data_IF_663956177953
#
_entry.id   IF_663956177953
#
_cell.length_a   1.000
_cell.length_b   1.000
_cell.length_c   1.000
_cell.angle_alpha   90.00
_cell.angle_beta   90.00
_cell.angle_gamma   90.00
#
_symmetry.space_group_name_H-M   'P 1'
#
loop_
_entity.id
_entity.type
_entity.pdbx_description
1 polymer ?
#
# COMPACT_ATOMS: atom_id res chain seq x y z
N UNK A 1 -66.66 30.59 5.92
CA UNK A 1 -66.55 30.29 4.10
C UNK A 1 -65.14 31.49 4.05
N UNK A 2 -64.73 32.66 3.88
CA UNK A 2 -63.72 33.06 4.56
C UNK A 2 -62.29 32.73 4.77
N UNK A 3 -62.48 31.71 5.48
CA UNK A 3 -61.18 31.07 6.34
C UNK A 3 -61.12 30.19 5.35
N UNK A 4 -61.66 29.47 4.71
CA UNK A 4 -61.43 27.99 3.90
C UNK A 4 -61.00 28.74 2.40
N UNK A 5 -61.62 29.95 1.99
CA UNK A 5 -60.68 30.73 0.81
C UNK A 5 -59.67 31.29 1.16
N UNK A 6 -58.84 31.68 2.17
CA UNK A 6 -57.62 32.32 2.57
C UNK A 6 -57.08 30.58 3.04
N UNK A 7 -57.48 29.87 3.27
CA UNK A 7 -56.14 28.58 2.99
C UNK A 7 -56.07 27.79 2.28
N UNK A 8 -57.24 27.70 1.33
CA UNK A 8 -56.79 27.44 -0.49
C UNK A 8 -55.90 28.41 -0.92
N UNK A 9 -56.29 29.81 -0.87
CA UNK A 9 -55.53 31.09 -1.85
C UNK A 9 -53.92 30.73 -1.10
N UNK A 10 -53.81 30.35 0.18
CA UNK A 10 -52.20 30.29 0.71
C UNK A 10 -51.43 29.04 0.21
N UNK A 11 -52.18 27.29 -0.08
CA UNK A 11 -52.52 26.42 -0.39
C UNK A 11 -51.51 26.56 -1.96
N UNK A 12 -52.26 27.13 -2.76
CA UNK A 12 -51.86 27.69 -4.10
C UNK A 12 -50.85 28.41 -4.45
N UNK A 13 -50.12 29.28 -3.42
CA UNK A 13 -49.30 30.08 -3.46
C UNK A 13 -47.84 29.75 -3.17
N UNK A 14 -48.29 28.51 -1.76
CA UNK A 14 -47.33 27.50 -1.90
C UNK A 14 -46.84 26.42 -2.89
N UNK A 15 -48.06 25.98 -3.56
CA UNK A 15 -48.18 25.04 -4.37
C UNK A 15 -46.79 25.69 -5.93
N UNK A 16 -47.43 26.80 -5.98
CA UNK A 16 -46.78 27.77 -6.80
C UNK A 16 -45.13 27.95 -6.87
N UNK A 17 -44.74 28.60 -5.71
CA UNK A 17 -43.48 28.61 -5.38
C UNK A 17 -42.86 27.30 -5.10
N UNK A 18 -43.18 25.87 -4.86
CA UNK A 18 -42.63 25.18 -5.00
C UNK A 18 -42.33 24.34 -6.16
N UNK A 19 -42.62 24.62 -7.23
CA UNK A 19 -42.33 24.26 -8.83
C UNK A 19 -41.80 25.06 -9.36
N UNK A 20 -41.62 26.78 -8.58
CA UNK A 20 -40.13 27.52 -9.07
C UNK A 20 -38.88 26.77 -8.90
N UNK A 21 -38.81 26.02 -7.94
CA UNK A 21 -37.30 25.58 -6.80
C UNK A 21 -36.80 24.11 -8.02
N UNK A 22 -37.74 23.73 -8.54
CA UNK A 22 -37.66 22.45 -9.25
C UNK A 22 -36.38 22.53 -10.46
N UNK A 23 -36.50 24.05 -11.67
CA UNK A 23 -35.93 24.30 -12.03
C UNK A 23 -34.80 24.75 -12.54
N UNK A 24 -34.15 25.34 -11.60
CA UNK A 24 -32.60 26.50 -11.40
C UNK A 24 -31.71 24.96 -12.22
N UNK A 25 -31.28 25.12 -13.21
CA UNK A 25 -30.33 24.87 -13.92
C UNK A 25 -29.45 26.01 -14.39
N UNK A 26 -28.52 25.18 -13.81
CA UNK A 26 -26.93 26.56 -14.11
C UNK A 26 -26.48 25.89 -15.64
N UNK A 27 -26.22 27.06 -16.68
CA UNK A 27 -24.79 26.85 -17.67
C UNK A 27 -23.13 26.78 -17.13
N UNK A 28 -22.94 25.72 -16.91
CA UNK A 28 -21.39 25.91 -16.41
C UNK A 28 -20.77 25.98 -17.43
N UNK A 29 -19.50 26.40 -17.72
CA UNK A 29 -18.78 26.94 -18.64
C UNK A 29 -17.04 26.83 -17.42
N UNK A 30 -16.00 26.64 -18.38
CA UNK A 30 -14.61 26.93 -17.98
C UNK A 30 -13.79 25.80 -18.77
N UNK A 31 -12.69 26.10 -18.36
CA UNK A 31 -11.11 25.66 -19.27
C UNK A 31 -10.77 24.80 -18.10
N UNK A 32 -10.25 23.32 -18.50
CA UNK A 32 -9.38 22.55 -17.94
C UNK A 32 -8.15 22.62 -18.27
N UNK A 33 -6.86 22.67 -17.52
CA UNK A 33 -5.96 23.15 -17.68
C UNK A 33 -4.72 21.89 -17.01
N UNK A 34 -3.42 21.42 -17.73
CA UNK A 34 -2.65 20.83 -16.60
C UNK A 34 -1.83 21.35 -15.57
N UNK A 35 -1.37 21.02 -14.65
CA UNK A 35 -0.41 21.59 -13.60
C UNK A 35 0.79 21.97 -14.10
N UNK A 36 1.49 20.74 -15.30
CA UNK A 36 3.16 20.76 -15.34
C UNK A 36 3.02 21.95 -15.98
N UNK A 37 2.71 22.14 -16.71
CA UNK A 37 2.92 23.02 -18.30
C UNK A 37 1.63 24.33 -18.42
N UNK A 38 0.47 24.19 -17.79
CA UNK A 38 -0.20 25.01 -18.12
C UNK A 38 -1.21 25.11 -19.57
N UNK A 39 -1.10 23.87 -20.02
CA UNK A 39 -1.55 23.68 -21.50
C UNK A 39 -3.13 23.44 -21.21
N UNK A 40 -3.61 23.68 -22.48
CA UNK A 40 -4.86 22.92 -21.77
C UNK A 40 -5.29 21.75 -22.59
N UNK A 41 -5.81 21.05 -21.75
CA UNK A 41 -6.38 19.54 -21.98
C UNK A 41 -7.39 19.21 -22.86
N UNK A 42 -7.07 18.49 -23.84
CA UNK A 42 -7.87 18.31 -24.77
C UNK A 42 -8.83 16.68 -24.55
N UNK A 43 -10.20 16.91 -24.73
CA UNK A 43 -10.56 15.53 -24.51
C UNK A 43 -10.58 14.70 -22.69
N UNK A 44 -10.72 15.98 -22.18
CA UNK A 44 -10.53 15.61 -20.80
C UNK A 44 -12.10 15.45 -20.65
N UNK A 45 -12.46 14.17 -19.50
CA UNK A 45 -13.97 14.48 -19.70
C UNK A 45 -15.12 14.72 -18.25
N UNK A 46 -15.89 15.63 -18.25
CA UNK A 46 -16.47 15.79 -17.41
C UNK A 46 -17.80 15.29 -17.04
N UNK A 47 -17.56 14.58 -15.99
CA UNK A 47 -18.63 13.98 -15.90
C UNK A 47 -19.13 14.62 -14.25
N UNK A 48 -20.96 14.19 -14.26
CA UNK A 48 -21.70 14.32 -12.97
C UNK A 48 -21.45 13.18 -12.17
N UNK A 49 -21.10 13.84 -10.83
CA UNK A 49 -21.35 13.30 -9.43
C UNK A 49 -22.67 12.78 -8.80
N UNK A 50 -22.98 11.39 -9.36
CA UNK A 50 -24.22 10.70 -8.46
C UNK A 50 -25.41 10.77 -9.32
N UNK A 51 -25.59 11.40 -10.29
CA UNK A 51 -26.51 11.31 -11.31
C UNK A 51 -26.11 9.44 -12.13
N UNK A 52 -27.81 9.18 -12.47
CA UNK A 52 -28.01 7.49 -13.30
C UNK A 52 -26.91 8.28 -14.91
N UNK A 53 -25.94 6.98 -15.22
CA UNK A 53 -25.16 7.57 -16.25
C UNK A 53 -25.46 8.44 -16.99
N UNK A 54 -24.42 8.99 -17.24
CA UNK A 54 -24.08 9.45 -18.96
C UNK A 54 -24.70 10.83 -19.10
N UNK A 55 -24.94 11.79 -18.35
CA UNK A 55 -24.99 13.32 -18.37
C UNK A 55 -23.45 13.68 -18.66
N UNK A 56 -22.47 14.35 -19.29
CA UNK A 56 -21.31 14.37 -19.13
C UNK A 56 -20.90 15.16 -20.51
N UNK A 57 -19.98 15.68 -20.79
CA UNK A 57 -18.90 16.86 -21.54
C UNK A 57 -17.43 16.26 -21.65
N UNK A 58 -16.99 16.97 -23.17
CA UNK A 58 -15.29 16.18 -23.02
C UNK A 58 -15.04 17.59 -23.18
N UNK A 59 -13.75 18.46 -22.97
CA UNK A 59 -13.32 19.36 -23.68
C UNK A 59 -12.91 19.56 -24.95
N UNK A 60 -12.63 20.74 -25.70
CA UNK A 60 -12.47 21.07 -26.19
C UNK A 60 -10.63 21.46 -26.70
N UNK A 61 -10.33 21.50 -28.01
CA UNK A 61 -9.09 21.72 -28.50
C UNK A 61 -8.54 22.84 -27.80
N UNK A 62 -9.35 23.85 -27.18
CA UNK A 62 -8.93 25.08 -26.18
C UNK A 62 -8.91 24.29 -24.81
N UNK A 63 -9.29 23.42 -24.33
CA UNK A 63 -9.55 23.22 -23.10
C UNK A 63 -11.02 22.94 -22.49
N UNK A 64 -11.78 23.56 -23.18
CA UNK A 64 -12.88 24.47 -22.76
C UNK A 64 -13.82 23.42 -22.80
N UNK A 65 -14.96 23.56 -21.70
CA UNK A 65 -15.96 22.85 -21.69
C UNK A 65 -17.54 23.62 -21.37
N UNK A 66 -18.61 23.38 -21.78
CA UNK A 66 -19.67 23.75 -21.39
C UNK A 66 -20.94 22.64 -20.95
N UNK A 67 -21.41 22.69 -20.37
CA UNK A 67 -22.38 21.50 -19.54
C UNK A 67 -23.91 22.49 -18.97
N UNK A 68 -25.02 22.10 -18.89
CA UNK A 68 -26.05 22.46 -18.26
C UNK A 68 -26.69 21.25 -16.94
N UNK A 69 -26.18 21.59 -15.47
CA UNK A 69 -26.57 21.24 -14.74
C UNK A 69 -27.47 21.63 -13.60
N UNK A 70 -28.09 20.61 -12.54
CA UNK A 70 -28.58 21.55 -11.56
C UNK A 70 -27.84 22.28 -10.55
N UNK A 71 -28.02 23.33 -9.80
CA UNK A 71 -27.75 24.04 -8.89
C UNK A 71 -27.45 23.37 -8.41
N UNK A 72 -25.92 23.16 -7.27
CA UNK A 72 -25.22 22.15 -6.23
C UNK A 72 -24.87 20.93 -7.17
N UNK A 73 -24.92 20.86 -8.17
CA UNK A 73 -24.00 19.81 -8.70
C UNK A 73 -22.75 19.40 -8.72
N UNK A 74 -22.04 18.70 -8.33
CA UNK A 74 -20.47 18.46 -8.04
C UNK A 74 -19.97 17.64 -9.68
N UNK A 75 -19.48 18.15 -10.23
CA UNK A 75 -18.61 17.41 -11.28
C UNK A 75 -17.12 16.98 -11.06
N UNK A 76 -17.42 15.79 -11.74
CA UNK A 76 -15.94 15.04 -11.86
C UNK A 76 -15.32 15.41 -12.90
N UNK A 77 -13.81 15.63 -13.06
CA UNK A 77 -13.09 15.94 -14.21
C UNK A 77 -12.03 14.88 -13.89
N UNK A 78 -12.01 14.36 -15.51
CA UNK A 78 -10.99 13.25 -15.47
C UNK A 78 -10.40 13.00 -16.69
N UNK A 79 -8.93 12.70 -16.70
CA UNK A 79 -8.32 12.26 -17.86
C UNK A 79 -6.80 11.50 -17.91
N UNK A 80 -6.64 10.68 -18.87
CA UNK A 80 -6.10 9.56 -18.78
C UNK A 80 -4.34 9.81 -18.52
N UNK A 81 -3.89 9.40 -17.00
CA UNK A 81 -2.60 9.40 -16.71
C UNK A 81 -2.68 11.05 -15.77
N UNK A 82 -3.96 11.74 -15.63
CA UNK A 82 -4.20 12.92 -14.09
C UNK A 82 -5.43 11.62 -13.24
N UNK A 83 -4.79 12.71 -12.04
CA UNK A 83 -5.58 12.75 -11.05
C UNK A 83 -6.88 13.35 -10.66
N UNK A 84 -8.42 12.49 -10.86
CA UNK A 84 -9.48 12.86 -10.97
C UNK A 84 -9.91 13.83 -9.99
N UNK A 85 -10.43 14.86 -9.93
CA UNK A 85 -10.99 15.91 -9.13
C UNK A 85 -12.13 16.29 -8.89
N UNK A 86 -13.04 16.09 -8.09
CA UNK A 86 -14.43 16.78 -7.89
C UNK A 86 -14.66 18.21 -7.79
N UNK A 87 -15.32 18.73 -7.90
CA UNK A 87 -15.72 20.17 -7.73
C UNK A 87 -16.86 20.62 -8.15
N UNK A 88 -18.00 21.37 -7.12
CA UNK A 88 -19.00 22.20 -7.00
C UNK A 88 -19.14 22.81 -8.31
N UNK A 89 -20.49 22.58 -8.96
CA UNK A 89 -20.61 23.54 -10.57
C UNK A 89 -20.41 24.94 -10.07
N UNK A 90 -20.05 26.01 -10.73
CA UNK A 90 -20.06 27.43 -10.89
C UNK A 90 -19.77 27.90 -12.26
N UNK A 91 -20.41 28.66 -12.66
CA UNK A 91 -20.69 29.45 -14.24
C UNK A 91 -19.45 29.33 -14.58
N UNK A 92 -18.50 30.34 -14.15
CA UNK A 92 -16.86 29.77 -15.16
C UNK A 92 -16.21 29.29 -13.78
N UNK A 93 -15.48 28.22 -14.12
CA UNK A 93 -14.65 27.58 -13.81
C UNK A 93 -13.00 27.38 -14.64
N UNK A 94 -12.34 27.14 -13.87
CA UNK A 94 -10.59 27.18 -14.11
C UNK A 94 -10.20 26.08 -13.50
N UNK A 95 -10.36 24.90 -14.15
CA UNK A 95 -9.55 23.30 -13.17
C UNK A 95 -8.78 23.14 -13.93
N UNK A 96 -7.69 22.41 -13.00
CA UNK A 96 -6.70 22.17 -12.66
C UNK A 96 -5.83 21.08 -12.13
N UNK A 97 -5.54 20.17 -13.57
CA UNK A 97 -5.49 18.78 -13.03
C UNK A 97 -4.45 18.54 -12.79
N UNK A 98 -3.73 17.99 -12.01
CA UNK A 98 -2.33 17.08 -12.01
C UNK A 98 -2.04 15.68 -12.45
N UNK A 99 -1.30 15.44 -12.86
CA UNK A 99 -0.46 14.52 -12.88
C UNK A 99 -0.94 13.34 -12.26
N UNK A 100 -1.25 12.06 -12.41
CA UNK A 100 -1.27 11.11 -11.15
C UNK A 100 -0.18 10.48 -11.26
N UNK A 101 0.55 11.00 -9.85
CA UNK A 101 2.00 10.72 -9.53
C UNK A 101 2.12 9.24 -9.77
N UNK A 102 1.85 8.77 -10.87
CA UNK A 102 3.29 7.41 -10.72
C UNK A 102 4.07 6.82 -9.84
N UNK A 103 3.19 6.41 -8.76
CA UNK A 103 4.31 6.23 -7.40
C UNK A 103 5.83 5.40 -8.63
N UNK A 104 6.64 6.60 -8.65
CA UNK A 104 7.33 5.87 -8.95
C UNK A 104 8.33 4.63 -7.74
N UNK A 105 7.77 3.51 -8.53
CA UNK A 105 8.80 2.34 -7.55
C UNK A 105 10.57 2.58 -7.16
N UNK A 106 10.57 2.76 -6.02
CA UNK A 106 11.96 3.27 -5.70
C UNK A 106 12.51 2.06 -5.02
N UNK A 107 13.80 2.06 -5.55
CA UNK A 107 14.32 0.89 -4.92
C UNK A 107 15.31 1.18 -3.82
N UNK A 108 14.92 1.26 -3.10
CA UNK A 108 15.61 0.96 -1.63
C UNK A 108 16.91 -0.28 -1.32
N UNK A 109 18.06 0.88 -1.56
CA UNK A 109 19.31 -0.49 -1.48
C UNK A 109 19.87 -0.49 0.31
N UNK A 110 18.90 0.26 1.19
CA UNK A 110 19.49 0.77 2.32
C UNK A 110 20.31 1.92 2.65
N UNK A 111 21.50 2.22 1.46
CA UNK A 111 22.18 3.35 1.61
C UNK A 111 21.77 4.32 0.67
N UNK A 112 21.20 3.89 -0.43
CA UNK A 112 20.78 4.96 -1.54
C UNK A 112 18.96 4.74 -1.92
N UNK A 113 18.48 5.67 -2.62
CA UNK A 113 17.15 5.67 -2.96
C UNK A 113 17.35 5.77 -4.39
N UNK A 114 17.24 4.80 -5.27
CA UNK A 114 17.52 5.05 -6.87
C UNK A 114 16.26 4.71 -7.56
N UNK A 115 15.86 5.46 -8.58
CA UNK A 115 14.93 4.89 -9.26
C UNK A 115 14.39 3.95 -9.75
N UNK A 116 13.40 2.66 -10.19
CA UNK A 116 13.31 1.53 -10.13
C UNK A 116 13.97 1.37 -11.82
N UNK A 117 13.58 2.31 -12.39
CA UNK A 117 14.14 2.60 -13.95
C UNK A 117 15.70 2.07 -14.11
N UNK A 118 16.28 2.83 -13.39
CA UNK A 118 17.86 3.07 -13.43
C UNK A 118 18.25 2.13 -12.92
N UNK A 119 17.56 0.97 -11.89
CA UNK A 119 17.89 0.14 -11.39
C UNK A 119 18.22 -1.08 -11.86
N UNK A 120 19.88 -1.79 -12.50
CA UNK A 120 19.70 -3.22 -13.21
C UNK A 120 19.05 -4.45 -12.53
N UNK A 121 19.74 -3.81 -10.88
CA UNK A 121 19.69 -5.26 -10.31
C UNK A 121 18.12 -5.98 -9.87
N UNK A 122 18.18 -7.21 -10.23
CA UNK A 122 16.70 -7.86 -9.68
C UNK A 122 16.51 -7.55 -8.20
N UNK A 123 15.57 -7.16 -7.81
CA UNK A 123 14.69 -7.12 -7.07
C UNK A 123 13.23 -6.98 -7.00
N UNK A 124 12.76 -7.36 -5.47
CA UNK A 124 11.40 -7.32 -5.57
C UNK A 124 11.41 -6.71 -4.18
N UNK A 125 10.17 -5.99 -4.24
CA UNK A 125 9.37 -4.99 -2.66
C UNK A 125 8.20 -5.65 -2.39
N UNK A 126 8.32 -5.75 -1.17
CA UNK A 126 6.89 -6.65 -0.32
C UNK A 126 6.86 -5.12 0.85
N UNK A 127 5.35 -4.87 0.47
CA UNK A 127 4.77 -3.85 1.48
C UNK A 127 4.42 -4.23 2.95
N UNK A 128 5.04 -4.22 3.92
CA UNK A 128 4.75 -4.72 5.20
C UNK A 128 3.08 -5.14 5.68
N UNK A 129 2.26 -4.24 4.95
CA UNK A 129 0.35 -4.23 5.45
C UNK A 129 0.60 -5.58 4.36
N UNK A 130 0.79 -6.03 3.73
CA UNK A 130 0.35 -7.40 2.71
C UNK A 130 1.09 -8.63 3.51
N UNK A 131 2.33 -8.11 3.76
CA UNK A 131 3.21 -9.18 4.62
C UNK A 131 3.24 -9.49 5.90
N UNK A 132 1.95 -8.91 6.55
CA UNK A 132 1.52 -8.96 7.86
C UNK A 132 0.99 -10.26 8.10
N UNK A 133 1.34 -11.07 9.34
CA UNK A 133 0.96 -12.10 9.44
C UNK A 133 0.56 -12.45 11.29
N UNK A 134 -1.01 -12.13 11.35
CA UNK A 134 -0.98 -11.90 12.60
C UNK A 134 -0.78 -13.57 13.61
N UNK A 135 -0.30 -13.41 14.96
CA UNK A 135 0.07 -14.34 15.53
C UNK A 135 1.07 -14.48 15.22
N UNK A 136 2.50 -14.09 14.38
CA UNK A 136 3.44 -14.08 14.32
C UNK A 136 4.66 -12.95 14.84
N UNK A 137 5.50 -13.69 15.64
CA UNK A 137 6.46 -13.53 16.35
C UNK A 137 7.77 -13.19 15.44
N UNK A 138 7.91 -13.47 14.51
CA UNK A 138 8.83 -13.39 13.60
C UNK A 138 8.31 -13.01 12.62
N UNK A 139 8.98 -11.74 12.12
CA UNK A 139 8.54 -10.63 10.93
C UNK A 139 9.43 -11.59 10.06
N UNK A 140 10.47 -12.03 9.82
CA UNK A 140 11.31 -13.01 8.58
C UNK A 140 10.04 -14.18 8.21
N UNK A 141 9.16 -14.37 9.14
CA UNK A 141 8.16 -15.42 8.66
C UNK A 141 7.12 -14.80 7.47
N UNK A 142 7.09 -13.08 7.97
CA UNK A 142 6.35 -12.78 6.98
C UNK A 142 6.43 -12.42 4.94
N UNK A 143 8.35 -13.26 5.09
CA UNK A 143 8.16 -13.19 3.18
C UNK A 143 7.90 -14.46 2.86
N UNK A 144 7.33 -15.37 3.71
CA UNK A 144 7.17 -16.54 3.02
C UNK A 144 5.67 -16.47 1.91
N UNK A 145 6.25 -17.53 0.76
CA UNK A 145 5.31 -17.28 0.16
C UNK A 145 4.51 -15.77 -1.06
N UNK A 146 6.15 -14.91 -0.50
CA UNK A 146 5.58 -13.02 -0.79
C UNK A 146 6.46 -12.70 -2.08
N UNK A 147 7.72 -13.46 -2.03
CA UNK A 147 8.51 -13.09 -2.77
C UNK A 147 9.38 -14.16 -3.49
N UNK A 148 9.38 -14.02 -5.36
CA UNK A 148 9.65 -14.95 -5.53
C UNK A 148 11.17 -15.19 -5.53
N UNK A 149 12.03 -16.50 -5.54
CA UNK A 149 13.13 -16.91 -5.27
C UNK A 149 13.20 -16.37 -3.78
N UNK A 150 12.83 -16.52 -2.98
CA UNK A 150 12.88 -16.62 -1.45
C UNK A 150 12.05 -17.93 -0.57
N UNK A 151 13.06 -18.81 -0.22
CA UNK A 151 12.70 -19.97 0.16
C UNK A 151 12.62 -19.95 1.72
N UNK A 152 11.20 -19.31 2.15
CA UNK A 152 11.37 -19.66 4.41
C UNK A 152 10.77 -20.66 4.26
N UNK A 153 11.76 -21.30 5.40
CA UNK A 153 11.94 -22.82 5.72
C UNK A 153 11.47 -22.45 7.57
N UNK A 154 10.18 -23.29 8.04
CA UNK A 154 10.20 -22.81 9.51
C UNK A 154 11.14 -24.20 10.27
N UNK A 155 12.33 -24.35 10.92
CA UNK A 155 12.90 -25.03 11.18
C UNK A 155 12.36 -26.00 12.80
N UNK A 156 11.79 -25.27 13.06
CA UNK A 156 11.04 -25.84 14.71
C UNK A 156 9.51 -25.26 15.15
N UNK A 157 8.87 -25.88 15.84
CA UNK A 157 7.04 -25.46 16.11
C UNK A 157 7.31 -24.29 17.11
N UNK A 158 8.50 -24.26 18.22
CA UNK A 158 8.52 -23.50 19.24
C UNK A 158 8.04 -21.97 18.37
N UNK A 159 7.15 -21.47 19.54
CA UNK A 159 6.63 -20.18 19.36
C UNK A 159 8.26 -19.23 19.19
N UNK A 160 8.52 -18.23 18.55
CA UNK A 160 9.77 -17.22 18.39
C UNK A 160 10.79 -17.54 17.78
N UNK A 161 10.91 -19.24 17.30
CA UNK A 161 12.24 -19.85 16.60
C UNK A 161 12.36 -19.20 15.17
N UNK A 162 13.07 -18.55 14.99
CA UNK A 162 13.48 -18.08 13.60
C UNK A 162 13.63 -18.67 12.35
N UNK A 163 12.74 -18.50 11.36
CA UNK A 163 12.97 -19.43 10.52
C UNK A 163 14.27 -19.20 9.30
N UNK A 164 14.23 -21.04 8.62
CA UNK A 164 15.85 -20.39 7.80
C UNK A 164 15.36 -20.37 6.52
N UNK A 165 15.83 -18.33 6.10
CA UNK A 165 15.37 -18.12 4.98
C UNK A 165 16.66 -18.16 3.85
N UNK A 166 16.50 -18.41 2.69
CA UNK A 166 16.88 -18.42 1.45
C UNK A 166 16.74 -17.72 0.11
N UNK A 167 17.49 -17.04 0.09
CA UNK A 167 17.36 -16.02 -1.38
C UNK A 167 18.19 -17.03 -2.86
N UNK A 168 17.26 -17.10 -3.78
CA UNK A 168 17.71 -17.77 -4.62
C UNK A 168 18.35 -19.22 -5.01
N UNK A 169 18.20 -19.99 -3.84
CA UNK A 169 18.85 -21.05 -2.96
C UNK A 169 19.83 -21.32 -2.58
N UNK A 170 20.74 -22.64 -2.67
CA UNK A 170 22.12 -22.78 -2.20
C UNK A 170 23.09 -22.14 -2.97
N UNK A 171 23.46 -20.96 -2.58
CA UNK A 171 24.51 -19.95 -2.99
C UNK A 171 26.02 -20.70 -3.41
N UNK A 172 26.46 -20.95 -1.78
CA UNK A 172 27.71 -21.43 -1.70
C UNK A 172 27.83 -22.56 -0.67
N UNK A 173 28.95 -23.74 -1.68
CA UNK A 173 29.13 -24.87 -0.92
C UNK A 173 29.81 -24.97 1.01
N UNK A 174 30.60 -23.69 0.91
CA UNK A 174 31.57 -23.41 2.04
C UNK A 174 31.08 -22.02 2.61
N UNK A 175 30.05 -21.33 2.40
CA UNK A 175 29.58 -19.89 2.93
C UNK A 175 28.30 -20.18 3.93
N UNK A 176 27.82 -19.26 4.16
CA UNK A 176 26.79 -18.74 4.92
C UNK A 176 25.78 -18.96 3.72
N UNK A 177 24.63 -19.42 3.95
CA UNK A 177 23.47 -19.38 3.05
C UNK A 177 22.59 -18.37 3.21
N UNK A 178 22.52 -17.66 4.58
CA UNK A 178 21.78 -16.92 5.53
C UNK A 178 22.11 -15.24 4.63
N UNK A 179 20.92 -14.92 3.99
CA UNK A 179 20.71 -13.26 3.97
C UNK A 179 21.39 -12.66 4.65
N UNK A 180 22.31 -11.54 4.20
CA UNK A 180 22.23 -10.11 4.70
C UNK A 180 21.32 -9.30 5.40
N UNK A 181 21.12 -9.31 6.52
CA UNK A 181 19.99 -8.22 6.80
C UNK A 181 20.14 -6.49 7.15
N UNK A 182 19.50 -5.95 6.84
CA UNK A 182 19.88 -3.94 6.65
C UNK A 182 19.06 -3.48 7.21
N UNK A 183 18.91 -3.39 8.17
CA UNK A 183 17.46 -2.14 8.64
C UNK A 183 17.80 -0.83 8.26
N UNK A 184 17.06 0.64 7.61
CA UNK A 184 17.45 1.63 7.31
C UNK A 184 18.54 1.87 7.30
N UNK A 185 19.39 1.36 6.51
CA UNK A 185 20.73 1.28 6.24
C UNK A 185 22.26 0.61 7.68
N UNK A 186 21.87 0.33 8.41
CA UNK A 186 22.45 0.04 9.20
C UNK A 186 22.60 -1.99 9.04
N UNK A 187 23.40 -2.49 8.71
CA UNK A 187 23.82 -3.72 8.74
C UNK A 187 23.64 -4.77 9.95
N UNK A 188 22.38 -6.04 9.99
CA UNK A 188 22.41 -6.37 11.39
C UNK A 188 23.14 -7.70 10.85
N UNK A 189 23.99 -8.01 12.01
CA UNK A 189 24.81 -9.41 11.70
C UNK A 189 24.38 -10.40 12.26
N UNK A 190 23.73 -11.48 12.08
CA UNK A 190 23.48 -12.25 12.78
C UNK A 190 24.60 -12.84 14.01
N UNK A 191 24.39 -12.81 15.17
CA UNK A 191 25.37 -13.02 16.34
C UNK A 191 25.70 -14.39 16.70
N UNK A 192 25.07 -15.38 16.24
CA UNK A 192 24.72 -16.81 16.57
C UNK A 192 25.35 -17.57 15.63
N UNK A 193 26.49 -17.60 15.22
CA UNK A 193 27.05 -19.06 14.40
C UNK A 193 27.15 -19.62 15.75
N UNK A 194 25.63 -20.23 15.88
CA UNK A 194 25.39 -21.55 17.05
C UNK A 194 26.48 -22.71 16.48
N UNK A 195 27.53 -23.60 17.28
CA UNK A 195 28.25 -23.77 17.27
C UNK A 195 27.62 -25.55 17.64
N UNK A 196 28.78 -26.28 16.96
CA UNK A 196 27.94 -27.92 16.82
C UNK A 196 28.18 -28.25 18.44
N UNK A 197 28.51 -28.05 19.13
CA UNK A 197 28.56 -27.92 20.70
C UNK A 197 27.10 -27.11 20.98
N UNK A 198 26.78 -26.01 20.61
CA UNK A 198 25.78 -25.63 21.47
C UNK A 198 24.58 -26.34 20.54
N UNK A 199 24.53 -27.17 19.58
CA UNK A 199 22.85 -27.57 18.95
C UNK A 199 23.07 -29.09 20.00
N UNK A 200 24.18 -29.21 20.35
CA UNK A 200 24.83 -30.34 21.11
C UNK A 200 24.17 -30.45 22.85
N UNK A 201 24.38 -29.47 23.51
CA UNK A 201 23.75 -28.74 24.72
C UNK A 201 22.33 -28.73 24.64
N UNK A 202 21.59 -28.66 23.67
CA UNK A 202 20.31 -28.35 23.66
C UNK A 202 19.41 -26.74 24.31
N UNK A 203 20.21 -26.21 24.49
CA UNK A 203 20.29 -25.01 25.32
C UNK A 203 18.79 -24.43 24.45
N UNK A 204 17.97 -24.21 24.83
CA UNK A 204 16.99 -23.24 23.85
C UNK A 204 17.38 -21.27 23.53
N UNK A 205 18.02 -20.64 24.40
CA UNK A 205 18.35 -19.57 23.84
C UNK A 205 19.35 -19.19 22.57
N UNK A 206 19.78 -20.66 22.25
CA UNK A 206 20.83 -20.45 21.19
C UNK A 206 19.69 -20.56 19.37
N UNK A 207 18.34 -20.91 19.64
CA UNK A 207 17.87 -21.11 18.98
C UNK A 207 17.02 -19.90 18.35
N UNK A 208 16.78 -18.97 19.29
CA UNK A 208 15.73 -18.34 19.16
C UNK A 208 16.52 -16.62 18.73
N UNK A 209 17.66 -16.40 18.20
CA UNK A 209 18.26 -15.28 17.77
C UNK A 209 18.10 -15.05 16.34
N UNK A 210 16.96 -14.66 15.51
CA UNK A 210 17.15 -14.08 14.38
C UNK A 210 17.70 -12.56 14.37
N UNK A 211 18.71 -11.88 13.66
CA UNK A 211 19.33 -10.62 13.24
C UNK A 211 17.99 -9.44 13.72
N UNK A 212 16.68 -9.66 13.59
CA UNK A 212 15.92 -8.74 13.43
C UNK A 212 14.84 -9.20 14.65
N UNK A 213 14.53 -10.06 15.64
CA UNK A 213 13.59 -10.98 16.40
C UNK A 213 12.99 -9.62 17.36
N UNK A 214 14.11 -8.83 17.37
CA UNK A 214 13.51 -7.46 18.18
C UNK A 214 12.93 -6.26 17.68
N UNK A 215 12.48 -6.50 16.50
CA UNK A 215 11.60 -5.67 15.48
C UNK A 215 10.40 -5.67 15.33
N UNK A 216 9.28 -5.06 15.82
CA UNK A 216 7.94 -4.61 15.49
C UNK A 216 7.65 -4.65 14.17
N UNK A 217 6.21 -5.81 13.68
CA UNK A 217 5.89 -5.65 12.46
C UNK A 217 5.48 -4.67 12.15
N UNK A 218 4.56 -3.52 12.75
CA UNK A 218 4.10 -2.23 12.96
C UNK A 218 5.12 -1.26 12.56
N UNK A 219 6.28 -1.43 12.92
CA UNK A 219 7.19 -0.34 13.00
C UNK A 219 7.59 -0.51 10.50
N UNK A 220 7.27 -1.09 10.44
CA UNK A 220 8.08 -1.86 9.13
C UNK A 220 7.10 -1.18 8.14
N UNK A 221 7.58 -0.36 7.47
CA UNK A 221 7.18 0.07 5.82
C UNK A 221 7.09 -1.09 4.93
N UNK A 222 8.16 -1.61 4.26
CA UNK A 222 8.42 -2.12 3.37
C UNK A 222 9.83 -3.23 3.20
N UNK A 223 9.70 -4.55 3.30
CA UNK A 223 10.94 -5.26 3.02
C UNK A 223 11.22 -4.80 1.09
N UNK A 224 12.71 -5.02 1.29
CA UNK A 224 13.65 -5.18 -0.06
C UNK A 224 14.37 -5.71 -0.14
N UNK A 225 14.33 -7.02 -1.45
CA UNK A 225 14.69 -8.01 -1.57
C UNK A 225 15.71 -7.74 -2.40
N UNK A 226 17.12 -7.55 -2.16
CA UNK A 226 18.65 -7.90 -3.43
C UNK A 226 18.81 -9.01 -3.91
N UNK A 227 18.67 -9.45 -4.96
CA UNK A 227 18.52 -10.79 -5.18
C UNK A 227 20.35 -11.39 -5.67
N UNK A 228 20.91 -10.43 -6.92
CA UNK A 228 21.99 -10.77 -8.00
C UNK A 228 23.07 -9.97 -7.38
N UNK A 229 24.16 -10.28 -7.79
CA UNK A 229 25.54 -10.06 -7.51
C UNK A 229 25.32 -8.33 -7.64
N UNK A 230 24.59 -7.82 -8.92
CA UNK A 230 24.78 -6.33 -9.07
C UNK A 230 23.94 -5.40 -8.18
N UNK A 231 22.42 -6.15 -7.53
CA UNK A 231 22.06 -5.12 -6.44
C UNK A 231 23.10 -5.33 -4.97
N UNK A 232 23.75 -6.53 -5.07
CA UNK A 232 24.14 -6.73 -3.79
C UNK A 232 25.89 -6.07 -3.27
N UNK A 233 26.13 -5.58 -4.47
CA UNK A 233 27.75 -5.72 -4.56
C UNK A 233 27.91 -4.18 -3.65
N UNK A 234 27.16 -3.54 -3.32
CA UNK A 234 27.25 -2.38 -2.46
C UNK A 234 27.73 -2.51 -1.10
N UNK A 235 27.33 -4.35 -0.25
CA UNK A 235 27.44 -4.53 0.55
C UNK A 235 28.74 -5.42 0.71
N UNK A 236 29.35 -6.01 -0.19
CA UNK A 236 30.58 -6.33 -0.69
C UNK A 236 30.15 -8.46 -0.50
N UNK A 237 31.20 -9.14 -0.21
CA UNK A 237 31.15 -10.71 -0.11
C UNK A 237 30.39 -11.17 0.97
N UNK A 238 29.91 -10.52 1.92
CA UNK A 238 28.78 -10.50 2.60
C UNK A 238 27.39 -10.99 2.22
N UNK A 239 27.42 -10.11 1.27
CA UNK A 239 26.09 -10.41 0.52
C UNK A 239 25.72 -11.52 -0.64
N UNK A 240 26.48 -12.33 -0.90
CA UNK A 240 26.62 -13.37 -1.29
C UNK A 240 25.37 -14.57 -1.52
N UNK A 241 24.64 -14.28 -0.29
CA UNK A 241 23.49 -15.30 -0.49
C UNK A 241 22.39 -14.49 -0.72
N UNK A 242 22.56 -12.69 -0.85
CA UNK A 242 21.34 -12.03 -0.77
C UNK A 242 21.09 -10.99 0.23
N UNK A 243 20.31 -10.12 -0.13
CA UNK A 243 20.92 -9.00 0.95
C UNK A 243 18.86 -8.76 0.95
N UNK A 244 18.54 -8.48 2.30
CA UNK A 244 17.04 -7.98 2.95
C UNK A 244 16.88 -6.75 3.13
N UNK A 245 16.59 -5.84 2.86
CA UNK A 245 16.18 -4.76 3.09
C UNK A 245 15.17 -4.50 4.00
N UNK A 246 15.25 -3.80 5.25
CA UNK A 246 14.02 -3.39 6.46
C UNK A 246 13.69 -2.11 5.92
N UNK A 247 12.61 -1.76 5.51
CA UNK A 247 12.26 -0.03 5.75
C UNK A 247 11.53 0.27 6.87
N UNK A 248 11.67 1.10 7.68
CA UNK A 248 10.76 1.26 8.92
C UNK A 248 10.29 2.65 8.71
N UNK A 249 8.70 2.62 9.30
CA UNK A 249 8.13 3.90 9.01
C UNK A 249 8.73 5.42 9.57
N UNK A 250 9.00 5.75 9.04
CA UNK A 250 9.22 7.63 9.58
C UNK A 250 7.89 8.28 9.96
N UNK A 251 8.34 9.20 10.66
CA UNK A 251 7.43 10.51 10.98
C UNK A 251 7.16 11.17 9.92
N UNK A 252 5.59 11.72 9.81
CA UNK A 252 5.36 12.62 8.48
C UNK A 252 4.93 13.55 9.52
N UNK A 253 5.61 15.70 8.79
CA UNK A 253 4.60 16.36 8.99
C UNK A 253 3.35 16.63 8.91
N UNK A 254 3.01 17.02 9.97
CA UNK A 254 1.63 16.95 10.30
C UNK A 254 1.00 16.73 11.52
N UNK A 255 -0.17 16.64 12.20
CA UNK A 255 -0.69 16.62 13.06
C UNK A 255 -0.45 15.34 13.55
N UNK A 256 -0.16 15.47 15.19
CA UNK A 256 0.34 14.09 15.80
C UNK A 256 -0.44 13.09 15.95
N UNK A 257 -0.61 12.18 15.14
CA UNK A 257 -1.40 11.04 16.03
C UNK A 257 -0.64 9.81 16.73
N UNK A 258 -1.75 9.30 17.69
CA UNK A 258 -1.57 8.07 18.60
C UNK A 258 -1.90 6.72 17.53
N UNK A 259 -1.11 6.00 17.65
CA UNK A 259 -1.50 4.76 16.97
C UNK A 259 -1.33 3.80 18.75
N UNK A 260 -2.60 2.98 18.92
CA UNK A 260 -2.06 1.88 19.89
C UNK A 260 -2.91 0.49 19.11
N UNK A 261 -1.75 -0.81 19.01
CA UNK A 261 -2.43 -1.89 18.88
C UNK A 261 -1.97 -3.10 19.35
N UNK A 262 -2.92 -3.50 20.06
CA UNK A 262 -3.02 -4.48 21.21
C UNK A 262 -2.83 -5.96 20.05
N UNK A 263 -2.19 -6.76 20.33
CA UNK A 263 -2.53 -8.31 19.87
C UNK A 263 -2.22 -9.45 21.06
N UNK A 264 -2.88 -10.06 20.98
CA UNK A 264 -3.11 -11.06 21.89
C UNK A 264 -3.38 -12.64 21.12
N UNK A 265 -2.21 -13.58 21.07
CA UNK A 265 -1.81 -14.57 20.63
C UNK A 265 -2.03 -15.75 21.59
N UNK A 266 -2.92 -16.91 21.25
CA UNK A 266 -3.17 -18.33 21.96
C UNK A 266 -2.81 -19.16 21.12
N UNK A 267 -2.04 -20.07 21.20
CA UNK A 267 -1.76 -21.24 20.65
C UNK A 267 -2.38 -22.40 21.43
N UNK A 268 -3.43 -23.52 20.98
CA UNK A 268 -3.88 -24.40 21.87
C UNK A 268 -3.12 -25.97 21.08
N UNK A 269 -2.94 -26.97 21.92
CA UNK A 269 -1.95 -27.80 21.66
C UNK A 269 -2.98 -29.12 21.04
N UNK A 270 -2.51 -29.07 19.81
CA UNK A 270 -3.69 -30.06 18.88
C UNK A 270 -4.17 -30.57 19.63
N UNK A 271 -5.42 -31.73 19.53
CA UNK A 271 -5.63 -32.93 19.86
C UNK A 271 -5.88 -33.84 18.66
N UNK A 272 -5.66 -34.90 18.84
CA UNK A 272 -5.74 -36.14 18.23
C UNK A 272 -7.32 -36.09 16.79
N UNK A 273 -7.77 -35.41 17.14
CA UNK A 273 -9.17 -34.92 16.41
C UNK A 273 -9.05 -33.91 15.47
N UNK A 274 -7.94 -33.35 15.54
CA UNK A 274 -7.62 -32.10 14.62
C UNK A 274 -7.32 -32.66 13.19
N UNK A 275 -6.28 -34.23 13.24
CA UNK A 275 -5.33 -34.67 12.94
C UNK A 275 -6.66 -36.02 12.00
N UNK A 276 -6.39 -35.58 10.65
CA UNK A 276 -6.79 -36.71 10.11
C UNK A 276 -5.84 -37.74 9.94
N UNK A 277 -5.50 -38.60 11.19
CA UNK A 277 -4.73 -39.69 10.60
C UNK A 277 -5.21 -40.88 11.10
N UNK A 278 -4.77 -41.96 10.38
CA UNK A 278 -5.33 -43.21 10.09
C UNK A 278 -4.53 -44.56 11.23
N UNK A 279 -5.57 -44.57 12.10
CA UNK A 279 -5.47 -45.37 13.43
C UNK A 279 -5.17 -46.98 12.76
N UNK A 280 -4.02 -47.44 13.10
CA UNK A 280 -3.37 -48.90 13.29
C UNK A 280 -4.46 -50.22 13.32
N UNK A 281 -5.61 -49.29 13.37
CA UNK A 281 -7.02 -49.72 13.15
C UNK A 281 -7.83 -50.29 11.98
N UNK A 282 -7.68 -49.08 11.39
CA UNK A 282 -8.05 -49.09 9.93
C UNK A 282 -7.59 -49.12 9.21
#
# INVERSE_FOLDING_TARGET
REIMEKRLSLFFVCLLMSIGAAFAQIDVSGTVISADDNEPIIGASVLISGGAASKGTVTDIDGKFKLNVPNGTKLVFSYVGMKSQTLAATANMKVVLRPEAQLQEVVVTGMQKTDRRLFTGATDRVNAEEAKLNGVADISRSLEGRAAGVSVQNVSGTFGSAPKIRVRGATSIYGSSKPLWVVDGVIMEDVSDVSADDLASGDPETLISSAIAGLNSDDIESFQILKDGSATSIYGARAMAGVIVVTTKKGKQGQAHLNYTGEFTTRLIPSYGNFDILNSQD
#
